data_IF_390735782364
#
_entry.id   IF_390735782364
#
_cell.length_a   1.000
_cell.length_b   1.000
_cell.length_c   1.000
_cell.angle_alpha   90.00
_cell.angle_beta   90.00
_cell.angle_gamma   90.00
#
_symmetry.space_group_name_H-M   'P 1'
#
loop_
_entity.id
_entity.type
_entity.pdbx_description
1 polymer ?
#
# COMPACT_ATOMS: atom_id res chain seq x y z
N UNK A 1 -3.78 14.09 5.84
CA UNK A 1 -2.04 13.95 6.53
C UNK A 1 -1.32 14.43 5.40
N UNK A 2 -0.17 15.73 5.42
CA UNK A 2 1.05 16.39 4.66
C UNK A 2 2.03 15.82 5.19
N UNK A 3 2.74 14.97 4.48
CA UNK A 3 4.00 14.25 4.84
C UNK A 3 5.20 15.05 5.37
N UNK A 4 5.27 16.28 5.19
CA UNK A 4 6.55 16.97 5.07
C UNK A 4 8.07 16.90 4.31
N UNK A 5 8.75 16.94 3.97
CA UNK A 5 10.08 16.27 3.83
C UNK A 5 11.25 14.68 3.90
N UNK A 6 10.93 14.13 3.14
CA UNK A 6 11.10 12.89 3.35
C UNK A 6 10.35 11.91 3.11
N UNK A 7 10.81 10.65 2.62
CA UNK A 7 9.50 9.31 2.33
C UNK A 7 8.78 8.66 3.44
N UNK A 8 7.34 9.92 3.03
CA UNK A 8 6.39 9.75 4.28
C UNK A 8 5.41 8.54 4.41
N UNK A 9 5.11 7.71 4.91
CA UNK A 9 4.25 6.71 5.65
C UNK A 9 3.04 7.13 5.96
N UNK A 10 1.74 6.57 5.40
CA UNK A 10 0.68 6.40 5.91
C UNK A 10 -0.04 5.17 6.80
N UNK A 11 0.14 5.40 8.29
CA UNK A 11 -0.31 3.83 8.51
C UNK A 11 -1.60 3.65 9.21
N UNK A 12 -1.97 2.79 9.27
CA UNK A 12 -3.78 2.81 9.54
C UNK A 12 -3.70 1.16 10.58
N UNK A 13 -3.68 1.50 11.83
CA UNK A 13 -3.42 0.50 13.08
C UNK A 13 -4.60 0.00 13.13
N UNK A 14 -6.21 0.25 12.58
CA UNK A 14 -7.02 -0.63 12.81
C UNK A 14 -7.14 -2.32 12.63
N UNK A 15 -8.58 -2.45 12.38
CA UNK A 15 -8.95 -3.71 12.68
C UNK A 15 -9.57 -3.85 11.01
N UNK A 16 -10.12 -2.78 10.71
CA UNK A 16 -10.84 -2.73 9.46
C UNK A 16 -10.08 -2.32 7.85
N UNK A 17 -10.39 -3.91 7.08
CA UNK A 17 -9.85 -3.12 5.74
C UNK A 17 -9.87 -1.26 5.53
N UNK A 18 -9.00 -1.30 4.45
CA UNK A 18 -8.54 0.19 4.38
C UNK A 18 -8.25 -0.17 3.04
N UNK A 19 -8.99 0.89 2.02
CA UNK A 19 -8.29 1.07 0.59
C UNK A 19 -8.09 2.47 0.33
N UNK A 20 -6.34 2.32 -0.23
CA UNK A 20 -6.19 3.66 0.13
C UNK A 20 -4.77 3.76 -1.60
N UNK A 21 -4.79 4.86 -1.55
CA UNK A 21 -4.80 5.22 -2.92
C UNK A 21 -3.54 6.14 -3.21
N UNK A 22 -2.23 6.27 -3.24
CA UNK A 22 -1.18 7.55 -3.10
C UNK A 22 -1.04 7.84 -4.78
N UNK A 23 -1.77 7.52 -5.87
CA UNK A 23 -2.06 8.60 -6.87
C UNK A 23 -3.48 9.15 -6.93
N UNK A 24 -4.18 9.24 -6.09
CA UNK A 24 -5.10 9.59 -6.12
C UNK A 24 -4.82 11.43 -5.10
N UNK A 25 -4.48 12.41 -6.03
CA UNK A 25 -4.59 13.86 -5.93
C UNK A 25 -5.75 14.24 -5.29
N UNK A 26 -5.90 14.21 -3.94
CA UNK A 26 -6.83 14.65 -2.89
C UNK A 26 -8.09 14.07 -1.78
N UNK A 27 -9.01 14.21 -1.32
CA UNK A 27 -10.08 13.35 -0.60
C UNK A 27 -9.71 12.25 -0.87
N UNK A 28 -9.42 11.12 0.05
CA UNK A 28 -10.57 9.76 -0.77
C UNK A 28 -10.93 8.91 0.66
N UNK A 29 -12.09 8.33 0.41
CA UNK A 29 -12.93 7.52 1.36
C UNK A 29 -11.72 6.17 1.48
N UNK A 30 -11.30 5.81 2.13
CA UNK A 30 -10.38 4.86 2.49
C UNK A 30 -11.42 3.99 3.40
N UNK A 31 -12.36 4.17 3.51
CA UNK A 31 -13.52 2.89 4.19
C UNK A 31 -13.14 2.81 5.42
N UNK A 32 -12.31 1.86 6.13
CA UNK A 32 -11.81 1.68 7.41
C UNK A 32 -11.83 3.23 8.19
N UNK A 33 -11.34 4.27 7.52
CA UNK A 33 -10.52 4.89 7.82
C UNK A 33 -10.97 6.33 7.64
N UNK A 34 -12.43 6.21 7.14
CA UNK A 34 -12.87 7.63 6.39
C UNK A 34 -12.02 8.41 5.38
N UNK A 35 -12.48 9.39 5.16
CA UNK A 35 -12.10 10.28 3.99
C UNK A 35 -10.51 11.19 4.67
N UNK A 36 -9.55 10.86 4.20
CA UNK A 36 -8.35 10.87 3.98
C UNK A 36 -7.88 11.73 2.70
N UNK A 37 -6.89 13.36 3.04
CA UNK A 37 -6.06 13.79 1.79
C UNK A 37 -4.38 13.34 2.31
N UNK A 38 -3.50 11.98 1.50
CA UNK A 38 -2.41 12.19 1.25
C UNK A 38 -1.64 13.05 0.85
N UNK A 39 -1.14 14.13 1.40
CA UNK A 39 -0.27 14.92 0.37
C UNK A 39 0.94 14.65 0.66
N UNK A 40 2.14 14.16 -0.41
CA UNK A 40 3.40 13.95 -0.35
C UNK A 40 3.49 12.90 0.45
N UNK A 41 2.70 11.63 0.39
CA UNK A 41 2.77 10.51 0.97
C UNK A 41 3.62 9.61 0.00
N UNK A 42 4.77 8.54 0.41
CA UNK A 42 5.22 7.57 -0.72
C UNK A 42 4.95 6.25 0.50
N UNK A 43 4.85 5.94 0.99
CA UNK A 43 4.59 4.28 1.78
C UNK A 43 3.25 4.66 2.30
N UNK A 44 3.04 3.12 1.91
CA UNK A 44 1.38 2.61 3.27
C UNK A 44 1.60 1.68 3.85
N UNK A 45 1.53 1.80 5.25
CA UNK A 45 0.84 0.82 6.30
C UNK A 45 -0.35 -0.28 6.36
N UNK A 46 -1.21 -1.21 6.05
CA UNK A 46 -2.31 -1.13 5.94
C UNK A 46 -2.80 -1.81 7.34
N UNK A 47 -3.53 -2.16 7.68
CA UNK A 47 -4.64 -2.07 8.84
C UNK A 47 -4.11 -3.93 9.01
N UNK A 48 -5.30 -4.75 10.26
CA UNK A 48 -5.05 -6.06 9.96
C UNK A 48 -6.61 -6.91 9.46
N UNK A 49 -7.42 -5.81 8.56
CA UNK A 49 -8.38 -6.66 7.92
C UNK A 49 -7.27 -6.48 6.60
N UNK A 50 -8.17 -6.64 5.72
CA UNK A 50 -7.83 -7.26 3.85
C UNK A 50 -7.78 -5.69 3.19
N UNK A 51 -6.97 -5.32 3.35
CA UNK A 51 -6.85 -4.09 2.52
C UNK A 51 -6.34 -3.46 1.53
N UNK A 52 -6.92 -2.79 0.73
CA UNK A 52 -6.44 -2.43 -0.64
C UNK A 52 -5.53 -1.14 -1.21
N UNK A 53 -4.10 -1.41 -1.18
CA UNK A 53 -3.10 -0.51 -1.25
C UNK A 53 -2.78 0.06 -2.23
N UNK A 54 -2.47 1.11 -2.95
CA UNK A 54 -1.95 1.42 -4.01
C UNK A 54 -1.42 2.58 -3.78
N UNK A 55 0.05 2.20 -4.65
CA UNK A 55 1.28 3.25 -4.95
C UNK A 55 0.85 4.67 -5.85
N UNK A 56 2.15 5.00 -5.95
CA UNK A 56 1.95 6.08 -7.25
C UNK A 56 3.11 5.84 -8.04
N UNK A 57 3.68 6.65 -8.98
CA UNK A 57 4.23 6.69 -9.59
C UNK A 57 5.95 6.71 -9.56
N UNK A 58 6.10 6.89 -7.96
CA UNK A 58 7.49 6.77 -7.57
C UNK A 58 7.68 5.65 -6.88
N UNK A 59 9.22 5.63 -6.21
CA UNK A 59 9.29 4.21 -5.31
C UNK A 59 8.57 4.54 -3.93
N UNK A 60 7.58 3.38 -3.60
CA UNK A 60 6.85 2.83 -2.86
C UNK A 60 6.96 1.55 -2.09
N UNK A 61 7.02 1.52 -0.77
CA UNK A 61 7.25 0.81 0.24
C UNK A 61 5.53 0.36 0.92
N UNK A 62 5.36 -0.70 0.42
CA UNK A 62 4.11 -1.43 0.69
C UNK A 62 3.59 -2.25 1.87
N UNK A 63 2.39 -2.17 2.70
CA UNK A 63 3.15 -2.81 3.86
C UNK A 63 1.25 -3.53 4.13
N UNK A 64 0.82 -5.13 3.99
CA UNK A 64 -0.43 -5.72 4.30
C UNK A 64 -0.35 -5.69 5.74
N UNK A 65 0.30 -6.47 6.34
CA UNK A 65 0.82 -6.65 7.84
C UNK A 65 -0.36 -7.45 7.90
N UNK A 66 -1.89 -7.72 8.23
CA UNK A 66 -2.57 -9.06 8.31
C UNK A 66 -3.58 -8.88 7.19
N UNK A 67 -4.25 -9.41 6.96
CA UNK A 67 -5.03 -10.10 5.93
C UNK A 67 -5.19 -10.63 5.00
N UNK A 68 -6.27 -10.56 4.14
CA UNK A 68 -5.55 -10.95 2.91
C UNK A 68 -5.60 -9.31 1.60
N UNK A 69 -4.47 -9.36 1.63
CA UNK A 69 -4.24 -7.57 1.29
C UNK A 69 -4.62 -7.71 -0.48
N UNK A 70 -4.49 -6.33 -1.01
CA UNK A 70 -4.19 -6.67 -2.26
C UNK A 70 -3.43 -5.47 -2.59
N UNK A 71 -2.37 -5.50 -2.72
CA UNK A 71 -0.83 -4.61 -2.93
C UNK A 71 -0.61 -4.21 -4.77
N UNK A 72 -0.57 -3.10 -4.64
CA UNK A 72 -0.08 -2.71 -6.27
C UNK A 72 0.48 -1.35 -6.07
N UNK A 73 1.80 -1.75 -6.87
CA UNK A 73 3.11 -1.17 -6.82
C UNK A 73 2.42 0.40 -7.67
N UNK A 74 2.47 -0.08 -8.87
CA UNK A 74 2.25 1.00 -10.01
C UNK A 74 3.67 1.03 -11.10
N UNK A 75 4.17 2.52 -11.31
CA UNK A 75 5.27 2.48 -11.65
C UNK A 75 6.69 3.03 -10.60
N UNK A 76 7.67 2.53 -10.93
CA UNK A 76 9.05 2.62 -9.66
C UNK A 76 9.81 1.75 -9.85
N UNK A 77 9.81 1.54 -8.10
CA UNK A 77 10.63 0.83 -7.87
C UNK A 77 10.34 0.19 -6.22
N UNK A 78 9.64 -0.48 -6.46
CA UNK A 78 8.43 -0.39 -5.09
C UNK A 78 8.56 -2.03 -3.75
N UNK A 79 8.79 -1.47 -2.77
CA UNK A 79 8.94 -2.93 -2.04
C UNK A 79 7.38 -3.22 -1.17
N UNK A 80 6.87 -4.35 -1.88
CA UNK A 80 5.50 -4.72 -1.76
C UNK A 80 5.78 -5.86 -0.35
N UNK A 81 4.99 -6.05 1.03
CA UNK A 81 5.08 -7.11 1.61
C UNK A 81 3.96 -7.42 2.37
N UNK A 82 2.93 -8.58 1.59
CA UNK A 82 1.63 -8.92 2.16
C UNK A 82 1.75 -8.70 3.12
N UNK A 83 2.45 -10.24 4.18
CA UNK A 83 2.26 -10.15 5.83
C UNK A 83 1.66 -11.39 5.77
N UNK A 84 1.20 -11.50 6.72
CA UNK A 84 0.32 -12.78 7.25
C UNK A 84 -0.98 -13.41 6.36
N UNK A 85 -1.08 -14.05 6.29
CA UNK A 85 -2.11 -14.80 5.00
C UNK A 85 -2.01 -14.46 3.71
N UNK A 86 -2.93 -14.66 3.11
CA UNK A 86 -3.14 -15.33 1.36
C UNK A 86 -3.14 -13.91 0.72
N UNK A 87 -1.86 -13.17 0.31
CA UNK A 87 -2.28 -11.72 -0.42
C UNK A 87 -2.11 -11.79 -1.91
N UNK A 88 -2.52 -11.09 -2.53
CA UNK A 88 -1.89 -10.64 -4.00
C UNK A 88 -1.34 -9.12 -4.15
N UNK A 89 -0.10 -9.47 -4.78
CA UNK A 89 0.50 -8.25 -5.45
C UNK A 89 0.70 -7.97 -6.90
N UNK A 90 0.33 -7.17 -7.48
CA UNK A 90 1.20 -6.17 -8.30
C UNK A 90 1.97 -5.16 -8.59
N UNK A 91 3.31 -5.29 -8.67
CA UNK A 91 4.50 -4.42 -8.64
C UNK A 91 4.45 -3.71 -9.75
N UNK A 92 3.78 -4.13 -10.70
CA UNK A 92 3.55 -3.43 -11.63
C UNK A 92 5.21 -3.02 -13.04
N UNK A 93 5.23 -1.79 -13.32
CA UNK A 93 6.65 -1.63 -13.85
C UNK A 93 7.94 -1.29 -13.42
N UNK A 94 9.08 -1.65 -12.99
CA UNK A 94 9.73 -0.88 -11.98
C UNK A 94 11.08 -2.02 -11.81
N UNK A 95 12.01 -1.91 -10.95
CA UNK A 95 12.94 -2.94 -10.24
C UNK A 95 11.76 -3.16 -9.23
N UNK A 96 11.53 -3.86 -8.93
CA UNK A 96 10.40 -4.57 -7.41
C UNK A 96 10.86 -5.30 -6.78
N UNK A 97 10.27 -5.60 -5.72
CA UNK A 97 10.82 -6.84 -4.82
C UNK A 97 9.68 -7.08 -3.43
N UNK A 98 8.84 -8.04 -3.70
CA UNK A 98 7.75 -8.53 -3.16
C UNK A 98 7.97 -9.80 -2.25
N UNK A 99 7.26 -9.61 -0.78
CA UNK A 99 7.69 -10.61 -0.06
C UNK A 99 6.44 -10.59 0.95
N UNK A 100 6.56 -12.00 1.70
CA UNK A 100 4.95 -12.20 2.85
C UNK A 100 4.45 -13.96 1.80
N UNK A 101 3.30 -14.14 2.34
CA UNK A 101 2.61 -15.47 1.86
C UNK A 101 1.44 -15.50 0.94
N UNK A 102 2.17 -14.67 0.16
CA UNK A 102 1.53 -14.03 -1.07
C UNK A 102 0.98 -15.24 -2.31
N UNK A 103 0.09 -15.52 -2.33
CA UNK A 103 -0.12 -16.12 -3.43
C UNK A 103 -0.39 -15.51 -5.02
N UNK A 104 0.50 -15.74 -5.94
CA UNK A 104 0.61 -14.86 -6.94
C UNK A 104 1.11 -13.44 -7.25
N UNK A 105 2.27 -13.56 -8.10
CA UNK A 105 2.94 -12.78 -9.01
C UNK A 105 3.74 -11.57 -8.41
N UNK A 106 4.94 -11.66 -7.43
CA UNK A 106 5.88 -11.53 -7.22
C UNK A 106 7.27 -11.95 -8.50
N UNK A 107 7.02 -11.63 -9.66
CA UNK A 107 8.35 -12.21 -10.63
C UNK A 107 9.09 -11.30 -10.37
N UNK A 108 10.29 -12.04 -10.38
CA UNK A 108 11.62 -11.88 -9.86
C UNK A 108 12.63 -11.33 -11.11
#
# INVERSE_FOLDING_TARGET
MSGGAGADTATYPGTAAVTVNLSVDGPQDTAGAGTDTLDSVANLTGSSGGDSLTGNAGSNVLLGVRGNDNLFGLAGTDTLTGGARTDTADEGGGIDSCTGETESNCET
#
